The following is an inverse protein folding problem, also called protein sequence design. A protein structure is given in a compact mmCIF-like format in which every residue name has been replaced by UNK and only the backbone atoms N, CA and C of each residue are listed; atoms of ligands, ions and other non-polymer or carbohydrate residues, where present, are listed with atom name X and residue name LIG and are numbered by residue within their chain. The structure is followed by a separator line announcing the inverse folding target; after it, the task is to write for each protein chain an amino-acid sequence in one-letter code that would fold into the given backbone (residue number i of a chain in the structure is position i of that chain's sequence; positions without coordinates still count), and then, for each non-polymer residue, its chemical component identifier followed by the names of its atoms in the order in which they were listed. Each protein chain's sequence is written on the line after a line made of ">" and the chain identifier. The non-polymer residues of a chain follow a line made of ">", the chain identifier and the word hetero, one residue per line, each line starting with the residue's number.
data_IF_736709883241
#
_entry.id   IF_736709883241
#
_cell.length_a   1.000
_cell.length_b   1.000
_cell.length_c   1.000
_cell.angle_alpha   90.00
_cell.angle_beta   90.00
_cell.angle_gamma   90.00
#
_symmetry.space_group_name_H-M   'P 1'
#
loop_
_entity.id
_entity.type
_entity.pdbx_description
1 polymer ?
#
# COMPACT_ATOMS: atom_id res chain seq x y z
N UNK A 1 11.84 -5.80 -3.68
CA UNK A 1 10.21 -6.09 -3.55
C UNK A 1 9.89 -4.65 -3.51
N UNK A 2 8.86 -4.26 -4.45
CA UNK A 2 8.16 -3.10 -4.58
C UNK A 2 6.61 -2.73 -3.60
N UNK A 3 6.77 -1.90 -3.01
CA UNK A 3 5.16 -1.63 -2.42
C UNK A 3 4.80 -0.04 -2.92
N UNK A 4 3.65 -0.43 -3.18
CA UNK A 4 2.71 0.91 -3.51
C UNK A 4 1.72 1.14 -3.18
N UNK A 5 1.48 2.54 -1.74
CA UNK A 5 -0.02 2.81 -1.58
C UNK A 5 0.06 4.02 -2.97
N UNK A 6 -1.56 3.47 -3.03
CA UNK A 6 -2.51 4.06 -4.13
C UNK A 6 -3.75 5.08 -3.61
N UNK A 7 -3.18 6.31 -3.61
CA UNK A 7 -4.20 7.16 -2.78
C UNK A 7 -4.03 8.75 -3.02
N UNK A 8 -4.33 9.66 -3.05
CA UNK A 8 -3.97 11.18 -3.29
C UNK A 8 -3.64 12.22 -2.18
N UNK A 9 -3.28 11.28 -0.86
CA UNK A 9 -2.98 12.08 0.16
C UNK A 9 -4.24 12.01 1.08
N UNK A 10 -5.38 11.58 0.69
CA UNK A 10 -6.29 11.57 2.22
C UNK A 10 -5.72 10.63 3.76
N UNK A 11 -5.86 11.32 4.19
CA UNK A 11 -5.61 10.68 5.98
C UNK A 11 -5.58 8.98 5.93
N UNK A 12 -6.37 8.25 5.51
CA UNK A 12 -6.37 7.09 5.34
C UNK A 12 -4.95 6.37 4.45
N UNK A 13 -5.10 7.12 3.38
CA UNK A 13 -4.00 6.83 2.46
C UNK A 13 -2.46 6.99 3.40
N UNK A 14 -2.26 7.92 4.23
CA UNK A 14 -1.33 8.61 5.24
C UNK A 14 -1.02 7.30 6.24
N UNK A 15 -2.30 6.77 6.53
CA UNK A 15 -1.87 5.84 7.62
C UNK A 15 -1.73 4.41 6.81
N UNK A 16 -2.36 4.21 6.15
CA UNK A 16 -2.04 2.75 5.19
C UNK A 16 -0.54 2.95 4.98
N UNK A 17 -0.05 4.36 4.07
CA UNK A 17 1.49 4.57 4.01
C UNK A 17 2.29 4.05 5.39
N UNK A 18 2.02 4.50 6.46
CA UNK A 18 2.80 4.35 7.98
C UNK A 18 2.66 3.40 8.41
N UNK A 19 1.45 2.39 8.36
CA UNK A 19 1.47 0.83 8.58
C UNK A 19 2.32 -0.21 7.69
N UNK A 20 2.30 0.33 6.34
CA UNK A 20 3.23 -0.22 5.49
C UNK A 20 4.77 -0.04 5.69
N UNK A 21 5.28 1.36 5.96
CA UNK A 21 6.68 1.88 6.21
C UNK A 21 6.75 0.52 7.69
N UNK A 22 5.73 0.61 8.61
CA UNK A 22 5.98 -0.12 10.09
C UNK A 22 6.50 -1.55 9.92
N UNK A 23 5.31 -2.56 8.90
CA UNK A 23 5.20 -3.31 8.61
C UNK A 23 6.76 -4.11 7.82
N UNK A 24 7.37 -3.24 7.12
CA UNK A 24 8.53 -3.41 6.38
C UNK A 24 9.87 -3.23 7.64
N UNK A 25 9.62 -2.15 8.59
CA UNK A 25 10.70 -1.93 9.49
C UNK A 25 10.76 -3.65 10.25
N UNK A 26 9.71 -3.52 10.49
CA UNK A 26 9.85 -4.80 11.74
C UNK A 26 10.15 -6.15 11.10
N UNK A 27 9.47 -6.59 9.84
CA UNK A 27 9.64 -7.55 9.20
C UNK A 27 11.52 -7.34 8.58
N UNK A 28 12.17 -6.34 8.65
CA UNK A 28 13.22 -6.67 8.25
C UNK A 28 14.05 -6.30 6.97
N UNK A 29 12.96 -6.41 5.61
CA UNK A 29 13.06 -6.71 4.72
C UNK A 29 13.48 -5.68 3.61
N UNK A 30 13.65 -5.99 2.57
CA UNK A 30 14.16 -5.06 1.63
C UNK A 30 13.49 -4.78 0.50
N UNK A 31 12.74 -3.94 1.26
CA UNK A 31 11.61 -3.27 0.32
C UNK A 31 11.17 -2.05 0.26
N UNK A 32 10.79 -1.62 -1.33
CA UNK A 32 10.59 0.34 -1.58
C UNK A 32 9.40 0.20 -1.57
N UNK A 33 9.12 1.57 -0.46
CA UNK A 33 7.47 1.82 -0.99
C UNK A 33 7.12 3.38 -0.98
N UNK A 34 6.64 2.89 -2.48
CA UNK A 34 6.10 4.34 -2.79
C UNK A 34 4.77 4.63 -3.43
N UNK A 35 4.56 5.94 -3.23
CA UNK A 35 3.55 6.32 -3.16
C UNK A 35 2.37 6.69 -4.47
N UNK A 36 1.97 6.29 -4.90
CA UNK A 36 1.00 6.41 -6.44
C UNK A 36 0.07 7.52 -6.04
N UNK A 37 -0.10 8.83 -6.83
CA UNK A 37 -1.03 9.64 -6.67
C UNK A 37 -2.14 10.23 -7.72
N UNK A 38 -1.15 10.09 -8.74
CA UNK A 38 -2.23 9.95 -10.34
C UNK A 38 -3.17 8.62 -10.20
N UNK A 39 -4.04 9.78 -10.10
CA UNK A 39 -5.36 9.15 -10.79
C UNK A 39 -5.29 7.66 -12.06
N UNK A 40 -4.72 8.04 -13.12
CA UNK A 40 -5.35 7.70 -14.32
C UNK A 40 -3.97 5.94 -13.78
N UNK A 41 -2.98 5.85 -13.26
CA UNK A 41 -2.22 4.94 -12.57
C UNK A 41 -3.02 4.04 -11.65
N UNK A 42 -3.48 5.00 -10.99
CA UNK A 42 -4.10 3.80 -10.01
C UNK A 42 -5.58 2.98 -10.54
N UNK A 43 -6.04 3.65 -11.87
CA UNK A 43 -7.31 2.92 -12.48
C UNK A 43 -6.50 2.10 -13.29
N UNK A 44 -5.14 2.32 -13.34
CA UNK A 44 -4.77 0.60 -14.63
C UNK A 44 -4.49 -0.30 -13.79
N UNK A 45 -4.60 0.01 -12.15
CA UNK A 45 -4.52 -1.27 -11.74
C UNK A 45 -5.56 -1.96 -11.25
N UNK A 46 -7.06 -1.24 -12.01
CA UNK A 46 -8.49 -1.69 -11.66
C UNK A 46 -9.20 -1.20 -10.06
N UNK A 47 -8.14 -0.46 -9.31
CA UNK A 47 -8.63 0.21 -8.14
C UNK A 47 -10.08 1.35 -8.15
N UNK A 48 -10.91 0.70 -7.95
CA UNK A 48 -11.96 2.14 -7.89
C UNK A 48 -11.76 2.55 -6.35
N UNK A 49 -11.95 1.97 -5.09
CA UNK A 49 -11.46 2.59 -4.18
C UNK A 49 -10.52 2.65 -3.27
N UNK A 50 -9.82 4.14 -2.72
CA UNK A 50 -8.63 4.49 -2.02
C UNK A 50 -8.77 4.26 -1.24
N UNK A 51 -7.84 4.15 -0.15
CA UNK A 51 -6.25 3.56 -0.38
C UNK A 51 -6.54 2.11 -0.59
N UNK A 52 -5.22 1.74 -1.31
CA UNK A 52 -5.13 0.82 -1.94
C UNK A 52 -3.72 0.02 -1.80
N UNK A 53 -3.19 -1.29 -1.39
CA UNK A 53 -2.19 -1.44 -1.24
C UNK A 53 -1.71 -2.88 -2.35
N UNK A 54 -0.14 -2.35 -3.33
CA UNK A 54 0.05 -3.13 -4.42
C UNK A 54 1.42 -3.58 -3.79
N UNK A 55 1.82 -4.55 -3.75
CA UNK A 55 2.92 -5.57 -3.89
C UNK A 55 3.06 -6.58 -4.55
N UNK A 56 4.24 -6.14 -5.50
CA UNK A 56 4.98 -6.47 -7.13
C UNK A 56 4.02 -6.54 -7.82
N UNK A 57 3.11 -5.47 -7.97
CA UNK A 57 2.32 -5.47 -9.16
C UNK A 57 0.94 -5.92 -9.44
N UNK A 58 0.53 -6.61 -7.78
CA UNK A 58 -0.61 -7.25 -7.62
C UNK A 58 -1.50 -6.63 -6.28
N UNK A 59 -2.47 -6.06 -6.32
CA UNK A 59 -3.26 -5.63 -5.14
C UNK A 59 -3.86 -6.67 -4.50
N UNK A 60 -3.35 -5.91 -3.10
CA UNK A 60 -3.63 -7.29 -2.06
C UNK A 60 -4.57 -6.42 -1.01
N UNK A 61 -4.68 -5.35 -0.96
CA UNK A 61 -5.66 -4.14 0.01
C UNK A 61 -6.74 -3.40 -1.12
N UNK A 62 -7.52 -2.77 -1.06
CA UNK A 62 -8.53 -2.03 -1.66
C UNK A 62 -9.55 -1.03 -0.99
N UNK A 63 -9.70 -0.02 -0.63
CA UNK A 63 -10.75 1.07 0.05
C UNK A 63 -10.49 0.74 1.16
N UNK A 64 -9.52 0.35 1.84
CA UNK A 64 -9.82 0.48 3.30
C UNK A 64 -7.85 0.28 3.83
N UNK A 65 -7.74 0.73 4.85
CA UNK A 65 -6.75 0.83 5.85
C UNK A 65 -6.34 -0.48 6.47
N UNK A 66 -5.50 -1.09 5.47
CA UNK A 66 -4.65 -2.58 6.14
C UNK A 66 -3.79 -2.03 7.82
N UNK A 67 -3.85 -2.84 8.85
CA UNK A 67 -3.07 -2.33 9.57
C UNK A 67 -1.51 -3.16 10.06
N UNK A 68 -0.85 -2.98 10.85
CA UNK A 68 0.49 -3.72 10.43
C UNK A 68 0.66 -4.76 10.57
N UNK A 69 -0.21 -6.13 11.55
CA UNK A 69 -0.50 -7.00 11.60
C UNK A 69 -0.39 -7.52 9.94
N UNK A 70 -1.62 -6.92 9.14
CA UNK A 70 -2.32 -7.66 8.17
C UNK A 70 -1.49 -7.59 7.12
N UNK A 71 -0.85 -6.20 7.11
CA UNK A 71 0.58 -5.85 6.51
C UNK A 71 2.22 -6.71 5.57
N UNK A 72 2.07 -7.04 7.46
CA UNK A 72 3.08 -8.36 7.73
C UNK A 72 3.38 -9.73 7.20
N UNK A 73 2.03 -10.09 7.45
CA UNK A 73 1.18 -11.16 6.56
C UNK A 73 0.96 -11.48 5.47
N UNK A 74 0.68 -10.54 4.67
CA UNK A 74 0.98 -9.87 2.82
C UNK A 74 2.16 -10.01 2.72
N UNK A 75 3.44 -9.49 3.00
CA UNK A 75 4.47 -9.75 2.81
C UNK A 75 5.45 -11.12 3.22
N UNK A 76 4.92 -11.69 3.79
CA UNK A 76 5.41 -12.92 4.27
C UNK A 76 5.21 -14.33 3.08
#
# INVERSE_FOLDING_TARGET
>A
MVIKVLGSGCMNCRKLEENTKAAVKELGIDAKVEKVENYKEILAYGVMKTPALVVNEEVKVMGRVADTEEIKKILR
#
